data_IF_979917855675
#
_entry.id   IF_979917855675
#
_cell.length_a   1.000
_cell.length_b   1.000
_cell.length_c   1.000
_cell.angle_alpha   90.00
_cell.angle_beta   90.00
_cell.angle_gamma   90.00
#
_symmetry.space_group_name_H-M   'P 1'
#
loop_
_entity.id
_entity.type
_entity.pdbx_description
1 polymer ?
#
# COMPACT_ATOMS: atom_id res chain seq x y z
N UNK A 1 29.81 44.21 -79.27
CA UNK A 1 29.86 44.51 -80.64
C UNK A 1 29.48 46.29 -80.52
N UNK A 2 30.13 46.97 -81.49
CA UNK A 2 29.40 47.92 -82.36
C UNK A 2 29.34 47.21 -83.19
N UNK A 3 29.17 47.96 -85.03
CA UNK A 3 28.65 49.45 -85.16
C UNK A 3 27.71 49.85 -86.06
N UNK A 4 27.84 51.02 -86.45
CA UNK A 4 27.48 51.48 -87.96
C UNK A 4 27.65 52.85 -88.02
N UNK A 5 28.75 53.37 -89.14
CA UNK A 5 29.22 54.93 -89.46
C UNK A 5 27.82 55.06 -90.81
N UNK A 6 27.62 56.44 -90.57
CA UNK A 6 26.85 57.26 -91.99
C UNK A 6 28.08 58.38 -92.07
N UNK A 7 28.84 58.43 -93.36
CA UNK A 7 29.69 59.28 -94.00
C UNK A 7 28.37 61.05 -94.60
N UNK A 8 28.76 62.44 -94.04
CA UNK A 8 28.29 62.86 -95.25
C UNK A 8 29.50 64.36 -95.34
N UNK A 9 29.55 65.15 -96.17
CA UNK A 9 30.23 65.91 -96.42
C UNK A 9 29.80 67.60 -97.03
N UNK A 10 30.30 68.42 -96.42
CA UNK A 10 29.93 69.45 -97.00
C UNK A 10 31.03 70.28 -96.55
N UNK A 11 30.93 71.76 -97.58
CA UNK A 11 32.48 72.65 -97.55
C UNK A 11 31.98 73.98 -96.76
N UNK A 12 32.54 74.78 -96.05
CA UNK A 12 32.96 75.87 -96.00
C UNK A 12 31.91 76.84 -95.74
N UNK A 13 31.73 77.68 -94.86
CA UNK A 13 31.17 78.95 -94.76
C UNK A 13 32.14 79.63 -92.87
N UNK A 14 32.95 80.22 -93.98
CA UNK A 14 33.62 81.23 -92.43
C UNK A 14 33.02 82.45 -91.94
N UNK A 15 32.34 81.95 -90.64
CA UNK A 15 31.95 83.06 -89.78
C UNK A 15 32.65 82.83 -88.82
N UNK A 16 33.33 83.88 -88.55
CA UNK A 16 34.25 83.99 -87.21
C UNK A 16 32.49 84.29 -86.11
N UNK A 17 32.96 83.38 -85.17
CA UNK A 17 32.51 83.46 -84.08
C UNK A 17 33.49 83.05 -82.88
N UNK A 18 33.87 83.58 -82.08
CA UNK A 18 35.38 83.07 -81.01
C UNK A 18 34.97 82.00 -80.83
N UNK A 19 36.46 81.04 -80.63
CA UNK A 19 36.55 80.58 -79.53
C UNK A 19 36.83 81.11 -78.51
N UNK A 20 35.18 81.33 -77.87
CA UNK A 20 35.85 81.80 -76.25
C UNK A 20 35.95 80.43 -75.70
N UNK A 21 37.43 80.05 -75.94
CA UNK A 21 38.22 79.91 -74.48
C UNK A 21 37.34 80.39 -73.42
N UNK A 22 36.22 79.83 -72.51
CA UNK A 22 35.90 80.12 -71.50
C UNK A 22 36.51 81.45 -71.11
N UNK A 23 36.02 82.16 -70.84
CA UNK A 23 36.73 83.49 -70.13
C UNK A 23 37.20 82.69 -68.74
N UNK A 24 38.56 83.26 -68.21
CA UNK A 24 38.89 82.73 -66.78
C UNK A 24 37.41 82.57 -66.03
N UNK A 25 36.84 83.60 -65.80
CA UNK A 25 35.22 83.53 -65.26
C UNK A 25 34.42 82.62 -65.72
N UNK A 26 33.88 81.83 -66.59
CA UNK A 26 33.18 80.86 -67.35
C UNK A 26 33.60 79.36 -66.78
N UNK A 27 35.33 79.29 -66.90
CA UNK A 27 35.84 78.01 -66.75
C UNK A 27 35.85 78.57 -64.90
N UNK A 28 35.95 79.04 -63.92
CA UNK A 28 36.11 79.26 -62.87
C UNK A 28 34.21 79.19 -62.17
N UNK A 29 33.70 79.74 -63.09
CA UNK A 29 32.16 79.28 -62.62
C UNK A 29 31.76 77.70 -62.86
N UNK A 30 32.32 77.06 -63.54
CA UNK A 30 31.60 75.20 -63.64
C UNK A 30 32.30 75.01 -63.17
N UNK A 31 33.92 75.23 -62.68
CA UNK A 31 34.75 74.17 -61.46
C UNK A 31 33.92 74.50 -60.44
N UNK A 32 33.14 75.78 -59.51
CA UNK A 32 32.74 76.17 -58.61
C UNK A 32 31.23 75.50 -58.69
N UNK A 33 30.60 75.37 -60.22
CA UNK A 33 29.27 74.49 -60.09
C UNK A 33 30.10 72.68 -59.86
N UNK A 34 31.25 72.43 -60.37
CA UNK A 34 31.50 71.27 -59.91
C UNK A 34 32.09 70.55 -58.60
N UNK A 35 32.64 71.88 -57.87
CA UNK A 35 32.94 71.68 -56.65
C UNK A 35 31.51 71.62 -55.57
N UNK A 36 30.54 72.86 -55.91
CA UNK A 36 29.40 72.44 -55.36
C UNK A 36 28.49 70.83 -55.76
N UNK A 37 28.65 70.22 -56.77
CA UNK A 37 28.61 69.05 -56.95
C UNK A 37 28.89 68.04 -56.07
N UNK A 38 29.94 67.66 -56.44
CA UNK A 38 31.19 66.95 -55.65
C UNK A 38 30.84 67.26 -53.82
N UNK A 39 30.81 68.26 -53.29
CA UNK A 39 30.70 68.61 -51.69
C UNK A 39 29.05 67.85 -51.72
N UNK A 40 27.64 68.21 -52.80
CA UNK A 40 26.62 67.48 -52.29
C UNK A 40 26.99 65.77 -52.33
N UNK A 41 27.56 65.35 -53.53
CA UNK A 41 27.75 64.14 -53.26
C UNK A 41 28.42 63.40 -52.44
N UNK A 42 29.46 64.37 -51.77
CA UNK A 42 30.30 63.56 -50.54
C UNK A 42 29.23 63.69 -49.49
N UNK A 43 28.43 64.41 -48.98
CA UNK A 43 27.02 64.89 -48.68
C UNK A 43 26.46 63.18 -48.61
N UNK A 44 26.20 63.50 -49.16
CA UNK A 44 24.90 61.80 -49.54
C UNK A 44 25.92 60.73 -49.23
N UNK A 45 26.84 60.99 -49.56
CA UNK A 45 27.59 59.38 -49.08
C UNK A 45 28.06 59.33 -47.75
N UNK A 46 28.17 60.16 -47.19
CA UNK A 46 28.53 60.56 -45.63
C UNK A 46 27.63 60.08 -45.27
N UNK A 47 26.12 60.23 -45.46
CA UNK A 47 24.70 60.09 -44.60
C UNK A 47 24.74 59.09 -44.83
N UNK A 48 24.50 58.32 -46.07
CA UNK A 48 24.28 56.68 -46.36
C UNK A 48 25.62 55.75 -45.44
N UNK A 49 27.04 56.34 -45.40
CA UNK A 49 28.12 55.70 -44.36
C UNK A 49 27.34 55.72 -42.79
N UNK A 50 27.03 56.82 -42.05
CA UNK A 50 26.40 57.25 -41.39
C UNK A 50 25.09 56.70 -40.63
N UNK A 51 24.05 55.94 -41.83
CA UNK A 51 23.21 55.54 -41.36
C UNK A 51 22.97 54.02 -41.70
N UNK A 52 24.25 53.62 -42.01
CA UNK A 52 24.71 51.79 -42.68
C UNK A 52 25.34 51.53 -41.60
N UNK A 53 26.55 52.59 -40.86
CA UNK A 53 27.16 52.29 -39.36
C UNK A 53 25.79 52.15 -38.56
N UNK A 54 24.94 53.34 -38.13
CA UNK A 54 23.82 53.37 -37.54
C UNK A 54 23.43 51.58 -37.25
N UNK A 55 22.67 51.39 -38.49
CA UNK A 55 22.36 50.11 -38.48
C UNK A 55 23.02 48.94 -38.57
N UNK A 56 24.34 48.90 -38.52
CA UNK A 56 25.20 47.81 -38.14
C UNK A 56 25.18 47.49 -36.77
N UNK A 57 25.74 48.74 -36.18
CA UNK A 57 25.73 49.04 -34.63
C UNK A 57 24.72 48.77 -33.75
N UNK A 58 23.52 48.72 -34.02
CA UNK A 58 21.88 48.44 -34.18
C UNK A 58 22.16 46.98 -33.99
N UNK A 59 22.45 46.36 -35.21
CA UNK A 59 22.32 45.04 -35.60
C UNK A 59 22.98 44.33 -34.21
N UNK A 60 24.77 44.81 -33.91
CA UNK A 60 25.52 43.78 -33.35
C UNK A 60 25.12 44.01 -31.49
N UNK A 61 24.21 44.99 -31.24
CA UNK A 61 23.37 45.34 -30.08
C UNK A 61 22.52 44.21 -30.29
N UNK A 62 21.62 43.80 -30.96
CA UNK A 62 20.87 42.72 -31.00
C UNK A 62 21.12 41.35 -30.88
N UNK A 63 22.47 41.41 -31.86
CA UNK A 63 23.16 39.85 -32.10
C UNK A 63 23.73 39.95 -30.29
N UNK A 64 24.67 40.78 -29.86
CA UNK A 64 25.00 40.41 -28.40
C UNK A 64 23.48 39.94 -27.70
N UNK A 65 22.48 40.88 -26.76
CA UNK A 65 20.93 40.54 -26.49
C UNK A 65 20.56 39.22 -26.43
N UNK A 66 20.69 38.75 -28.10
CA UNK A 66 20.14 37.80 -28.37
C UNK A 66 21.15 36.21 -28.11
N UNK A 67 22.54 36.65 -28.24
CA UNK A 67 23.56 35.77 -27.64
C UNK A 67 23.83 35.58 -25.88
N UNK A 68 23.39 36.88 -25.49
CA UNK A 68 22.94 36.71 -23.76
C UNK A 68 21.91 35.78 -23.40
N UNK A 69 20.67 35.88 -24.15
CA UNK A 69 19.71 35.09 -24.20
C UNK A 69 19.53 33.93 -23.72
N UNK A 70 20.36 33.26 -25.17
CA UNK A 70 20.86 31.88 -25.73
C UNK A 70 20.94 31.27 -24.74
N UNK A 71 22.55 32.31 -23.97
CA UNK A 71 23.32 31.65 -23.18
C UNK A 71 22.21 31.39 -21.59
N UNK A 72 21.68 32.45 -21.18
CA UNK A 72 21.01 32.05 -20.10
C UNK A 72 19.83 31.46 -20.15
N UNK A 73 19.34 30.89 -21.17
CA UNK A 73 17.97 29.93 -21.53
C UNK A 73 19.44 28.56 -21.45
N UNK A 74 19.97 28.29 -21.69
CA UNK A 74 21.11 27.14 -21.63
C UNK A 74 21.18 26.89 -20.20
N UNK A 75 21.50 28.44 -19.92
CA UNK A 75 21.91 27.77 -18.36
C UNK A 75 20.83 27.21 -17.37
N UNK A 76 19.48 28.01 -17.70
CA UNK A 76 18.38 27.62 -16.83
C UNK A 76 17.84 25.89 -17.22
N UNK A 77 18.17 26.09 -18.25
CA UNK A 77 17.56 24.35 -18.46
C UNK A 77 18.60 23.46 -18.30
N UNK A 78 19.91 23.56 -18.03
CA UNK A 78 20.84 22.62 -17.76
C UNK A 78 20.61 22.13 -16.19
N UNK A 79 20.30 23.80 -14.95
CA UNK A 79 19.66 23.97 -13.43
C UNK A 79 19.00 22.86 -13.70
N UNK A 80 17.76 23.16 -14.42
CA UNK A 80 15.92 22.75 -14.53
C UNK A 80 16.81 20.87 -14.27
N UNK A 81 17.19 20.70 -15.53
CA UNK A 81 17.35 19.68 -15.58
C UNK A 81 18.04 18.52 -14.94
N UNK A 82 19.10 19.64 -14.13
CA UNK A 82 20.14 18.83 -12.44
C UNK A 82 19.18 18.80 -11.64
N UNK A 83 18.32 19.83 -10.96
CA UNK A 83 17.46 19.82 -10.06
C UNK A 83 16.30 18.80 -10.86
N UNK A 84 15.50 18.27 -11.87
CA UNK A 84 15.04 17.55 -12.07
C UNK A 84 15.83 15.78 -11.88
N UNK A 85 16.85 15.83 -12.26
CA UNK A 85 17.78 14.09 -11.67
C UNK A 85 17.83 14.07 -10.48
N UNK A 86 17.96 15.36 -9.61
CA UNK A 86 18.20 15.16 -8.40
C UNK A 86 17.12 14.55 -7.53
N UNK A 87 16.06 15.30 -7.75
CA UNK A 87 14.50 15.18 -7.33
C UNK A 87 13.90 13.46 -7.75
N UNK A 88 14.22 13.09 -8.93
CA UNK A 88 13.94 11.82 -9.68
C UNK A 88 14.68 10.46 -8.73
N UNK A 89 16.04 10.86 -7.97
CA UNK A 89 17.19 10.00 -7.55
C UNK A 89 16.45 9.83 -6.26
N UNK A 90 16.17 11.09 -5.51
CA UNK A 90 15.52 11.03 -4.07
C UNK A 90 14.32 10.53 -3.83
N UNK A 91 13.16 10.90 -5.10
CA UNK A 91 11.99 9.98 -4.67
C UNK A 91 12.72 8.46 -5.12
N UNK A 92 13.03 8.15 -5.99
CA UNK A 92 13.44 6.78 -6.18
C UNK A 92 14.30 6.06 -4.84
N UNK A 93 15.36 6.62 -4.64
CA UNK A 93 15.53 6.50 -2.92
C UNK A 93 14.32 6.08 -1.95
N UNK A 94 14.35 7.12 -1.68
CA UNK A 94 12.60 7.38 -0.52
C UNK A 94 11.76 5.86 -1.01
N UNK A 95 11.61 5.46 -2.11
CA UNK A 95 10.70 4.74 -2.49
C UNK A 95 11.02 3.04 -2.12
N UNK A 96 12.38 2.82 -2.53
CA UNK A 96 13.24 2.22 -2.38
C UNK A 96 13.36 1.26 -1.29
N UNK A 97 13.50 2.81 -0.03
CA UNK A 97 13.75 2.47 1.33
C UNK A 97 12.28 2.09 2.48
N UNK A 98 11.82 2.62 1.44
CA UNK A 98 9.70 2.14 2.00
C UNK A 98 9.17 0.90 1.32
N UNK A 99 9.92 0.65 0.05
CA UNK A 99 9.60 -0.92 -0.08
C UNK A 99 10.08 -1.80 0.91
N UNK A 100 11.48 -1.57 0.94
CA UNK A 100 12.36 -2.33 2.15
C UNK A 100 11.92 -2.58 3.40
N UNK A 101 11.19 -1.35 3.94
CA UNK A 101 10.47 -1.22 5.44
C UNK A 101 9.44 -2.35 5.37
N UNK A 102 8.39 -2.25 4.28
CA UNK A 102 7.74 -2.72 4.14
C UNK A 102 7.38 -4.38 4.17
N UNK A 103 8.67 -4.69 3.15
CA UNK A 103 9.08 -5.73 3.39
C UNK A 103 9.68 -6.28 4.37
N UNK A 104 10.15 -5.78 5.52
CA UNK A 104 11.05 -6.25 6.79
C UNK A 104 9.67 -6.32 7.44
N UNK A 105 8.51 -5.24 7.41
CA UNK A 105 7.78 -5.83 8.19
C UNK A 105 6.48 -6.70 7.92
N UNK A 106 6.55 -6.83 6.90
CA UNK A 106 5.68 -7.84 5.86
C UNK A 106 5.89 -9.42 6.80
N UNK A 107 7.76 -9.48 6.71
CA UNK A 107 8.40 -10.48 6.94
C UNK A 107 8.31 -11.03 8.76
N UNK A 108 8.51 -9.74 9.20
CA UNK A 108 8.42 -10.39 10.56
C UNK A 108 6.57 -10.61 11.30
N UNK A 109 5.95 -10.03 10.37
CA UNK A 109 4.50 -9.94 11.17
C UNK A 109 4.28 -11.47 10.52
N UNK A 110 4.63 -12.37 9.23
CA UNK A 110 4.35 -13.31 8.91
C UNK A 110 5.19 -14.51 10.00
N UNK A 111 6.25 -14.37 10.60
CA UNK A 111 7.04 -14.84 11.63
C UNK A 111 6.48 -15.01 12.96
N UNK A 112 5.56 -13.59 13.38
CA UNK A 112 5.08 -13.82 14.54
C UNK A 112 3.56 -14.46 14.46
N UNK A 113 2.84 -14.25 13.01
CA UNK A 113 1.44 -15.40 12.79
C UNK A 113 2.08 -16.45 12.73
N UNK A 114 3.39 -17.45 12.25
CA UNK A 114 3.96 -18.41 12.50
C UNK A 114 3.73 -18.82 13.57
N UNK A 115 4.70 -18.27 14.76
CA UNK A 115 5.06 -18.77 16.00
C UNK A 115 3.47 -18.77 17.24
N UNK A 116 2.82 -17.46 16.65
CA UNK A 116 1.38 -17.84 17.52
C UNK A 116 0.35 -18.33 17.18
N UNK A 117 0.48 -18.88 15.58
CA UNK A 117 -0.29 -20.21 15.25
C UNK A 117 0.29 -21.23 15.71
N UNK A 118 1.38 -21.72 15.93
CA UNK A 118 1.99 -23.08 16.60
C UNK A 118 2.17 -23.01 17.93
N UNK A 119 1.97 -21.89 19.02
CA UNK A 119 1.37 -21.90 20.25
C UNK A 119 0.15 -21.73 19.96
N UNK A 120 -1.03 -21.46 19.76
CA UNK A 120 -2.33 -22.05 19.77
C UNK A 120 -2.54 -23.10 19.42
N UNK A 121 -1.72 -23.80 18.46
CA UNK A 121 -2.19 -25.32 18.27
C UNK A 121 -1.90 -26.54 19.60
N UNK A 122 -0.56 -25.94 20.06
CA UNK A 122 -0.01 -26.13 20.97
C UNK A 122 -0.90 -26.37 22.70
N UNK A 123 -1.35 -25.36 22.88
CA UNK A 123 -2.18 -25.25 23.64
C UNK A 123 -3.51 -25.44 23.53
N UNK A 124 -3.93 -25.81 22.57
CA UNK A 124 -5.24 -26.66 22.37
C UNK A 124 -5.11 -27.93 22.05
N UNK A 125 -4.23 -28.44 22.07
CA UNK A 125 -3.79 -29.70 21.78
C UNK A 125 -3.67 -29.98 23.43
N UNK A 126 -2.61 -29.61 24.68
CA UNK A 126 -2.56 -29.68 25.26
C UNK A 126 -3.91 -29.57 26.91
N UNK A 127 -5.06 -28.68 25.96
CA UNK A 127 -6.02 -28.28 26.46
C UNK A 127 -7.01 -29.62 25.96
N UNK A 128 -7.06 -30.39 25.05
CA UNK A 128 -7.71 -31.54 24.75
C UNK A 128 -7.32 -33.05 25.35
N UNK A 129 -5.94 -32.69 25.71
CA UNK A 129 -5.42 -34.03 26.13
C UNK A 129 -5.83 -34.07 27.56
N UNK A 130 -5.52 -32.78 28.03
CA UNK A 130 -6.14 -32.83 29.64
C UNK A 130 -7.59 -33.27 29.33
N UNK A 131 -8.61 -32.39 28.70
CA UNK A 131 -10.51 -32.87 28.89
C UNK A 131 -9.86 -34.29 29.10
N UNK A 132 -9.57 -35.00 27.62
CA UNK A 132 -9.42 -36.40 27.75
C UNK A 132 -9.16 -37.11 28.94
N UNK A 133 -7.78 -37.01 29.81
CA UNK A 133 -7.49 -37.77 30.63
C UNK A 133 -8.74 -37.23 31.98
N UNK A 134 -9.11 -35.92 31.91
CA UNK A 134 -10.35 -35.49 33.42
C UNK A 134 -11.17 -36.66 32.98
N UNK A 135 -11.81 -36.60 31.37
CA UNK A 135 -13.04 -37.69 31.33
C UNK A 135 -12.73 -38.47 31.59
N UNK A 136 -11.78 -39.65 31.19
CA UNK A 136 -11.52 -40.90 31.25
C UNK A 136 -11.67 -41.01 33.39
N UNK A 137 -10.90 -40.19 34.03
CA UNK A 137 -10.85 -40.44 35.17
C UNK A 137 -12.06 -40.25 36.05
N UNK A 138 -13.29 -39.33 35.19
CA UNK A 138 -14.58 -39.09 35.75
C UNK A 138 -14.97 -40.44 35.36
N UNK A 139 -14.99 -41.42 34.33
CA UNK A 139 -15.77 -42.53 33.76
C UNK A 139 -15.20 -43.83 34.79
N UNK A 140 -13.85 -43.88 34.96
CA UNK A 140 -13.21 -44.73 36.13
C UNK A 140 -13.92 -44.57 37.78
N UNK A 141 -14.23 -43.23 37.79
CA UNK A 141 -14.90 -43.07 39.13
C UNK A 141 -15.91 -43.32 39.29
N UNK A 142 -16.91 -43.08 38.00
CA UNK A 142 -18.04 -43.64 38.01
C UNK A 142 -18.70 -44.93 37.95
N UNK A 143 -17.66 -45.85 37.16
CA UNK A 143 -17.95 -47.24 36.99
C UNK A 143 -17.94 -47.65 38.83
N UNK A 144 -16.76 -47.30 39.57
CA UNK A 144 -16.37 -47.53 40.51
C UNK A 144 -17.40 -47.45 41.83
N UNK A 145 -17.96 -46.15 41.45
CA UNK A 145 -19.12 -45.63 42.32
C UNK A 145 -20.13 -46.66 42.25
N UNK A 146 -20.81 -46.83 40.46
CA UNK A 146 -21.79 -47.96 40.22
C UNK A 146 -21.51 -49.19 40.84
N UNK A 147 -20.35 -49.91 40.84
CA UNK A 147 -20.16 -51.36 41.16
C UNK A 147 -20.10 -51.34 42.67
N UNK A 148 -19.47 -50.08 43.63
CA UNK A 148 -19.62 -49.98 44.67
C UNK A 148 -21.34 -50.14 45.45
N UNK A 149 -22.05 -49.24 44.92
CA UNK A 149 -23.47 -49.06 44.78
C UNK A 149 -24.23 -50.45 44.63
N UNK A 150 -24.04 -51.10 43.09
CA UNK A 150 -24.58 -52.83 43.47
C UNK A 150 -23.56 -53.55 44.77
N UNK A 151 -22.53 -53.59 44.72
CA UNK A 151 -22.25 -54.37 45.75
C UNK A 151 -22.79 -54.31 47.16
N UNK A 152 -22.86 -52.83 47.70
CA UNK A 152 -24.02 -52.92 48.66
C UNK A 152 -25.28 -52.87 49.13
N UNK A 153 -26.24 -52.90 47.99
CA UNK A 153 -27.43 -53.30 47.34
C UNK A 153 -27.43 -54.88 47.48
N UNK A 154 -26.41 -55.44 46.79
CA UNK A 154 -26.38 -57.05 47.54
C UNK A 154 -26.26 -57.63 48.47
N UNK A 155 -25.36 -56.75 49.31
CA UNK A 155 -25.39 -57.11 50.84
C UNK A 155 -26.39 -56.62 51.85
N UNK A 156 -26.92 -55.62 51.28
CA UNK A 156 -28.26 -55.27 52.19
C UNK A 156 -29.55 -56.01 51.22
N UNK A 157 -29.69 -56.48 50.59
CA UNK A 157 -30.86 -57.68 49.58
C UNK A 157 -30.43 -58.75 50.51
N UNK A 158 -29.11 -59.28 50.66
CA UNK A 158 -29.10 -60.47 51.42
C UNK A 158 -28.96 -60.30 52.79
N UNK A 159 -29.11 -58.92 53.49
CA UNK A 159 -29.13 -59.12 54.94
C UNK A 159 -30.67 -58.95 55.22
N UNK A 160 -31.19 -58.69 54.27
CA UNK A 160 -33.12 -58.22 54.84
C UNK A 160 -33.49 -59.56 54.40
N UNK A 161 -33.24 -60.30 53.27
CA UNK A 161 -33.30 -61.77 52.94
C UNK A 161 -33.50 -62.72 54.34
N UNK A 162 -32.36 -62.54 54.73
CA UNK A 162 -31.79 -63.58 55.77
C UNK A 162 -32.67 -63.39 57.42
N UNK A 163 -33.06 -61.41 57.50
CA UNK A 163 -33.83 -61.24 58.17
C UNK A 163 -35.28 -61.40 58.21
N UNK A 164 -35.83 -61.54 57.05
CA UNK A 164 -37.02 -62.24 56.53
C UNK A 164 -37.33 -63.61 56.93
N UNK A 165 -36.54 -64.10 56.63
CA UNK A 165 -36.86 -65.92 56.98
C UNK A 165 -36.41 -66.35 58.31
N UNK A 166 -35.95 -65.31 59.10
CA UNK A 166 -35.51 -65.50 60.33
C UNK A 166 -36.91 -65.30 61.25
N UNK A 167 -37.56 -64.08 60.68
CA UNK A 167 -38.69 -63.20 61.24
C UNK A 167 -39.98 -64.58 61.07
N UNK A 168 -39.82 -65.20 59.50
CA UNK A 168 -41.26 -66.04 59.15
C UNK A 168 -40.41 -67.20 60.09
N UNK A 169 -39.51 -67.65 60.37
CA UNK A 169 -38.99 -69.11 61.21
C UNK A 169 -39.78 -68.26 63.23
N UNK A 170 -39.40 -67.65 63.23
CA UNK A 170 -39.45 -67.45 64.50
C UNK A 170 -41.23 -67.36 64.63
N UNK A 171 -42.12 -66.81 63.58
CA UNK A 171 -43.62 -66.66 63.55
C UNK A 171 -44.08 -68.30 63.86
N UNK A 172 -43.56 -69.08 62.62
CA UNK A 172 -43.74 -70.28 62.29
C UNK A 172 -43.96 -71.00 63.87
N UNK A 173 -42.54 -71.02 64.75
CA UNK A 173 -42.09 -71.41 66.21
C UNK A 173 -43.50 -71.33 66.88
N UNK A 174 -43.43 -69.48 66.86
CA UNK A 174 -44.56 -69.28 68.00
C UNK A 174 -46.36 -69.84 67.50
N UNK A 175 -46.76 -69.79 66.26
CA UNK A 175 -47.49 -70.63 66.04
C UNK A 175 -47.56 -71.79 66.58
N UNK A 176 -47.08 -72.54 66.01
CA UNK A 176 -46.67 -73.74 66.67
C UNK A 176 -46.78 -74.17 68.04
N UNK A 177 -45.89 -73.79 69.34
CA UNK A 177 -46.57 -73.27 70.44
C UNK A 177 -47.42 -72.95 71.00
N UNK A 178 -48.37 -71.72 70.13
CA UNK A 178 -49.28 -71.71 70.98
C UNK A 178 -50.58 -72.38 70.61
N UNK A 179 -50.40 -73.41 69.05
CA UNK A 179 -51.35 -74.39 68.98
C UNK A 179 -50.72 -75.64 70.05
N UNK A 180 -49.82 -75.64 70.50
CA UNK A 180 -49.62 -77.14 71.36
C UNK A 180 -49.75 -76.40 72.67
N UNK A 181 -49.72 -75.18 73.39
CA UNK A 181 -50.66 -74.75 74.57
C UNK A 181 -51.83 -75.15 74.48
N UNK A 182 -52.45 -74.67 73.00
CA UNK A 182 -53.97 -74.32 73.14
C UNK A 182 -54.65 -75.52 73.31
N UNK A 183 -53.93 -77.09 72.31
CA UNK A 183 -54.36 -78.50 72.61
C UNK A 183 -54.05 -78.95 74.16
N UNK A 184 -53.28 -78.41 75.15
CA UNK A 184 -52.66 -79.14 75.84
C UNK A 184 -54.14 -78.49 76.85
N UNK A 185 -54.19 -77.12 76.67
CA UNK A 185 -54.89 -76.58 77.54
C UNK A 185 -56.79 -76.95 77.56
N UNK A 186 -57.35 -77.59 76.19
CA UNK A 186 -58.46 -77.94 75.92
C UNK A 186 -58.40 -79.77 76.27
N UNK A 187 -57.32 -80.19 75.86
CA UNK A 187 -57.24 -81.34 77.07
C UNK A 187 -57.37 -81.22 78.07
N UNK A 188 -56.99 -81.06 79.33
CA UNK A 188 -56.81 -80.52 80.65
C UNK A 188 -58.37 -80.13 80.87
N UNK A 189 -58.77 -78.78 80.07
CA UNK A 189 -60.66 -78.73 80.32
C UNK A 189 -61.21 -80.06 80.32
N UNK A 190 -61.18 -80.86 79.21
CA UNK A 190 -61.92 -81.87 78.68
C UNK A 190 -61.14 -83.06 80.40
N UNK A 191 -60.48 -83.32 80.89
CA UNK A 191 -59.94 -84.34 81.66
C UNK A 191 -61.02 -83.21 83.05
N UNK A 192 -61.09 -82.28 83.46
CA UNK A 192 -61.80 -81.60 83.99
C UNK A 192 -63.29 -81.30 83.92
N UNK A 193 -63.85 -82.22 83.29
CA UNK A 193 -65.05 -82.50 82.76
C UNK A 193 -65.95 -81.15 82.31
N UNK A 194 -65.29 -79.97 81.72
CA UNK A 194 -65.59 -79.16 81.33
C UNK A 194 -65.47 -78.99 79.97
N UNK A 195 -66.29 -78.91 78.76
CA UNK A 195 -66.24 -78.81 77.28
C UNK A 195 -65.98 -77.39 76.51
N UNK A 196 -64.75 -77.46 75.76
CA UNK A 196 -63.99 -77.15 75.61
C UNK A 196 -64.66 -75.91 74.56
N UNK A 197 -65.58 -76.09 73.97
CA UNK A 197 -66.65 -75.45 72.64
C UNK A 197 -67.71 -74.86 73.37
N UNK A 198 -68.45 -74.83 75.12
CA UNK A 198 -69.12 -74.68 75.87
C UNK A 198 -69.08 -73.34 76.34
N UNK A 199 -67.63 -72.43 76.77
CA UNK A 199 -67.29 -71.70 77.20
C UNK A 199 -66.27 -71.12 75.94
#
# INVERSE_FOLDING_TARGET
>A
MPPKKKKGKGKKKKKKDEKTELTIEDKYKRTMEEIECLKDELAARSEIARRSKDTADRMKERMREAKEEVETEQQNKLDISSDLTRQYKTMQSEMALRIHMLEQTVNKLREQLASTEEELKKTRKERDDIRREKDEIIAELQFKIDHMESAYESVLHDAFDRMAVKVEDARARWEMESSEIQEKNKQLLLEFGLNPLEI
#
